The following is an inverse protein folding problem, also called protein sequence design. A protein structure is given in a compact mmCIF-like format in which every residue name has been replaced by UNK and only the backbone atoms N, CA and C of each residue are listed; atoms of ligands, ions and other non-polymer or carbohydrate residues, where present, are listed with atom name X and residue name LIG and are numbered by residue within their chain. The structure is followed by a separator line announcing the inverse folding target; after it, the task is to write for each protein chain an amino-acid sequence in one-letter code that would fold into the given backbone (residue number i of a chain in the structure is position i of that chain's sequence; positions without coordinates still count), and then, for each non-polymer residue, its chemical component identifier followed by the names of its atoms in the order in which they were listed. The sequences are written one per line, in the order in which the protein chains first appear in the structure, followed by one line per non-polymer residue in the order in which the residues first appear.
data_IF_720561360829
#
_entry.id   IF_720561360829
#
_cell.length_a   1.000
_cell.length_b   1.000
_cell.length_c   1.000
_cell.angle_alpha   90.00
_cell.angle_beta   90.00
_cell.angle_gamma   90.00
#
_symmetry.space_group_name_H-M   'P 1'
#
loop_
_entity.id
_entity.type
_entity.pdbx_description
1 polymer ?
#
# COMPACT_ATOMS: atom_id res chain seq x y z
N UNK A 1 17.16 -3.51 3.68
CA UNK A 1 16.73 -5.21 3.22
C UNK A 1 15.61 -5.04 3.40
N UNK A 2 15.14 -5.97 2.30
CA UNK A 2 13.68 -6.15 2.21
C UNK A 2 13.23 -7.58 3.17
N UNK A 3 12.19 -7.43 3.78
CA UNK A 3 12.11 -8.37 4.98
C UNK A 3 10.76 -9.10 4.48
N UNK A 4 10.97 -10.14 3.67
CA UNK A 4 9.88 -10.86 2.92
C UNK A 4 9.61 -12.51 3.65
N UNK A 5 8.59 -12.22 4.99
CA UNK A 5 8.53 -13.17 5.52
C UNK A 5 7.10 -13.55 5.34
N UNK A 6 6.34 -12.73 4.99
CA UNK A 6 4.92 -12.89 4.89
C UNK A 6 4.37 -13.90 3.39
N UNK A 7 3.39 -14.67 2.99
CA UNK A 7 2.95 -15.69 1.98
C UNK A 7 2.60 -14.50 0.79
N UNK A 8 1.98 -13.74 1.05
CA UNK A 8 2.14 -12.48 0.17
C UNK A 8 2.70 -11.58 0.81
N UNK A 9 3.55 -10.54 -0.38
CA UNK A 9 3.86 -9.16 -0.09
C UNK A 9 3.90 -8.41 -2.03
N UNK A 10 2.62 -7.35 -1.82
CA UNK A 10 3.56 -6.69 -2.73
C UNK A 10 3.82 -5.12 -2.39
N UNK A 11 5.04 -4.77 -2.89
CA UNK A 11 5.80 -3.54 -3.03
C UNK A 11 5.12 -2.70 -3.70
N UNK A 12 5.79 -1.44 -3.92
CA UNK A 12 5.20 -0.36 -4.73
C UNK A 12 6.75 0.67 -5.16
N UNK A 13 6.99 0.65 -6.37
CA UNK A 13 8.14 1.29 -6.54
C UNK A 13 7.81 2.40 -7.76
N UNK A 14 8.37 3.26 -7.72
CA UNK A 14 8.56 4.20 -8.61
C UNK A 14 10.10 5.34 -9.16
N UNK A 15 10.31 5.21 -10.02
CA UNK A 15 12.13 5.76 -10.33
C UNK A 15 12.75 5.46 -9.31
N UNK A 16 13.06 4.08 -9.01
CA UNK A 16 14.23 3.53 -8.22
C UNK A 16 13.94 4.40 -6.64
N UNK A 17 12.99 4.23 -6.52
CA UNK A 17 12.33 4.61 -5.01
C UNK A 17 11.23 4.14 -4.41
N UNK A 18 11.10 3.12 -3.32
CA UNK A 18 10.81 2.51 -2.61
C UNK A 18 9.38 3.39 -2.48
N UNK A 19 8.02 3.05 -2.98
CA UNK A 19 6.73 4.07 -2.55
C UNK A 19 6.18 3.20 -0.65
N UNK A 20 5.98 4.03 0.53
CA UNK A 20 4.82 3.88 0.98
C UNK A 20 4.03 3.74 1.17
N UNK A 21 3.16 2.96 1.74
CA UNK A 21 1.34 3.30 1.42
C UNK A 21 0.94 2.95 2.66
N UNK A 22 0.27 4.06 3.25
CA UNK A 22 -0.21 3.94 4.39
C UNK A 22 -1.64 3.28 4.66
N UNK A 23 -1.97 2.29 5.32
CA UNK A 23 -3.22 1.30 5.06
C UNK A 23 -3.51 1.80 6.68
N UNK A 24 -3.33 2.00 7.35
CA UNK A 24 -3.95 1.79 8.64
C UNK A 24 -3.76 1.11 9.56
N UNK A 25 -2.62 -0.08 8.93
CA UNK A 25 -2.18 -1.66 9.50
C UNK A 25 -1.05 -1.67 10.02
N UNK A 26 0.04 -0.65 10.45
CA UNK A 26 1.01 -0.46 11.17
C UNK A 26 2.58 -0.40 10.17
N UNK A 27 1.68 -0.94 9.04
CA UNK A 27 3.38 -1.38 7.93
C UNK A 27 2.94 -0.82 6.96
N UNK A 28 3.55 0.60 6.98
CA UNK A 28 3.65 0.80 5.57
C UNK A 28 4.35 0.85 4.15
N UNK A 29 5.71 -0.48 4.36
CA UNK A 29 6.53 -1.12 3.94
C UNK A 29 5.80 -1.70 2.47
N UNK A 30 4.84 -2.33 2.75
CA UNK A 30 4.34 -3.97 2.08
C UNK A 30 2.73 -3.49 2.27
N UNK A 31 2.03 -4.03 1.24
CA UNK A 31 1.07 -4.62 1.32
C UNK A 31 1.18 -6.07 1.46
N UNK A 32 0.41 -6.67 2.65
CA UNK A 32 0.81 -8.23 3.26
C UNK A 32 -0.66 -8.76 3.66
N UNK A 33 -1.77 -8.08 3.71
CA UNK A 33 -2.77 -8.30 3.60
C UNK A 33 -4.10 -8.98 2.38
N UNK A 34 -4.95 -9.51 2.45
CA UNK A 34 -5.98 -9.86 1.32
C UNK A 34 -6.87 -8.41 0.79
N UNK A 35 -6.53 -8.66 -0.41
CA UNK A 35 -8.00 -7.37 -0.62
C UNK A 35 -8.65 -8.15 -1.05
N UNK A 36 -9.85 -7.89 -1.16
CA UNK A 36 -11.12 -8.54 -1.29
C UNK A 36 -11.55 -8.20 -2.21
N UNK A 37 -11.97 -6.48 -3.47
CA UNK A 37 -12.27 -6.18 -4.07
C UNK A 37 -11.21 -6.16 -5.34
N UNK A 38 -11.29 -6.16 -6.37
CA UNK A 38 -10.22 -5.43 -7.80
C UNK A 38 -10.48 -4.49 -8.11
N UNK A 39 -11.55 -3.64 -7.32
CA UNK A 39 -11.55 -2.06 -7.78
C UNK A 39 -10.99 -1.51 -6.33
N UNK A 40 -10.67 -2.20 -5.26
CA UNK A 40 -9.73 -1.71 -4.16
C UNK A 40 -8.28 -1.54 -4.37
N UNK A 41 -7.87 -2.60 -5.28
CA UNK A 41 -6.57 -2.54 -5.12
C UNK A 41 -6.09 -1.57 -6.60
N UNK A 42 -7.19 -1.24 -7.22
CA UNK A 42 -7.06 -0.25 -8.62
C UNK A 42 -6.71 1.26 -8.23
N UNK A 43 -7.70 1.49 -6.92
CA UNK A 43 -7.69 2.75 -5.98
C UNK A 43 -6.23 3.11 -5.52
N UNK A 44 -5.66 1.21 -5.49
CA UNK A 44 -4.37 1.89 -4.26
C UNK A 44 -3.25 2.30 -5.34
N UNK A 45 -3.80 1.84 -6.68
CA UNK A 45 -3.11 1.57 -7.33
C UNK A 45 -2.17 3.45 -8.31
N UNK A 46 -3.77 3.42 -8.25
CA UNK A 46 -3.59 4.75 -9.20
C UNK A 46 -3.68 6.27 -7.77
N UNK A 47 -3.73 5.71 -6.60
CA UNK A 47 -3.41 6.92 -5.43
C UNK A 47 -1.98 6.96 -5.11
N UNK A 48 -1.04 5.73 -5.33
CA UNK A 48 0.25 5.33 -5.11
C UNK A 48 1.09 6.22 -6.68
N UNK A 49 0.48 5.90 -7.61
CA UNK A 49 0.86 6.96 -9.07
C UNK A 49 1.06 8.24 -9.07
N UNK A 50 -0.13 8.63 -8.68
CA UNK A 50 -0.62 9.89 -8.18
C UNK A 50 0.41 10.66 -7.25
N UNK A 51 0.42 10.14 -6.26
CA UNK A 51 1.66 10.35 -5.13
C UNK A 51 3.43 10.62 -5.24
N UNK A 52 3.56 9.63 -5.69
CA UNK A 52 4.66 9.04 -6.59
C UNK A 52 4.55 9.93 -7.62
N UNK A 53 4.32 10.59 -8.41
CA UNK A 53 4.47 11.55 -9.61
C UNK A 53 4.54 13.12 -9.01
N UNK A 54 3.97 12.76 -7.61
CA UNK A 54 4.42 14.68 -6.86
C UNK A 54 5.76 14.30 -5.80
N UNK A 55 6.14 13.42 -6.17
CA UNK A 55 7.78 13.03 -5.28
C UNK A 55 7.33 12.49 -3.98
N UNK A 56 6.31 12.22 -3.39
CA UNK A 56 5.58 11.95 -2.17
C UNK A 56 6.08 10.76 -1.77
N UNK A 57 6.78 10.31 -0.98
CA UNK A 57 7.52 8.94 -0.79
C UNK A 57 6.28 8.25 0.65
N UNK A 58 5.64 8.90 0.72
CA UNK A 58 4.59 8.18 1.88
C UNK A 58 2.81 8.56 1.30
N UNK A 59 2.73 8.06 0.78
CA UNK A 59 1.12 7.98 0.32
C UNK A 59 -0.06 7.15 1.49
N UNK A 60 -0.92 8.13 1.33
CA UNK A 60 -1.98 7.07 2.24
C UNK A 60 -3.02 6.86 1.37
N UNK A 61 -3.50 5.94 1.70
CA UNK A 61 -4.80 4.56 0.89
C UNK A 61 -5.80 5.41 1.39
N UNK A 62 -6.77 5.35 0.23
CA UNK A 62 -8.20 5.83 0.19
C UNK A 62 -8.61 5.28 0.99
N UNK A 63 -8.84 4.09 1.73
CA UNK A 63 -9.07 2.74 2.74
C UNK A 63 -8.68 2.67 3.89
N UNK A 64 -9.01 2.45 4.92
CA UNK A 64 -8.89 2.16 5.70
C UNK A 64 -8.99 0.72 5.86
N UNK A 65 -7.96 -0.40 5.96
CA UNK A 65 -7.54 -1.61 6.02
C UNK A 65 -7.42 -1.67 7.86
N UNK A 66 -7.37 -0.87 8.92
CA UNK A 66 -7.26 -1.52 10.47
C UNK A 66 -8.54 -2.18 10.12
N UNK A 67 -8.34 -3.36 11.16
CA UNK A 67 -9.44 -3.90 11.90
C UNK A 67 -10.89 -3.41 12.59
N UNK A 68 -10.18 -2.11 12.39
CA UNK A 68 -11.64 -1.56 13.19
C UNK A 68 -13.14 -1.62 12.84
N UNK A 69 -12.75 -2.16 11.53
CA UNK A 69 -14.07 -2.00 10.78
C UNK A 69 -14.44 -3.45 10.23
N UNK A 70 -13.84 -4.39 10.83
CA UNK A 70 -14.18 -6.60 10.50
C UNK A 70 -15.42 -6.15 12.06
N UNK A 71 -16.47 -5.85 11.38
CA UNK A 71 -17.68 -6.42 12.24
C UNK A 71 -18.39 -7.36 11.37
#
# INVERSE_FOLDING_TARGET
MYELYDPCTLMFFWRNKHIQVDFGTGNNNKLNFKIHSKQDLIDILETVYKGAKKGVGLVVSPKDYSTRWSY
#
